data_IF_662825977650
#
_entry.id   IF_662825977650
#
_cell.length_a   1.000
_cell.length_b   1.000
_cell.length_c   1.000
_cell.angle_alpha   90.00
_cell.angle_beta   90.00
_cell.angle_gamma   90.00
#
_symmetry.space_group_name_H-M   'P 1'
#
loop_
_entity.id
_entity.type
_entity.pdbx_description
1 polymer ?
#
# COMPACT_ATOMS: atom_id res chain seq x y z
N UNK A 1 -10.93 7.78 11.81
CA UNK A 1 -9.53 6.92 11.81
C UNK A 1 -10.26 5.41 13.08
N UNK A 2 -10.32 4.33 12.74
CA UNK A 2 -10.57 3.41 13.96
C UNK A 2 -9.63 2.04 13.73
N UNK A 3 -8.39 2.27 14.18
CA UNK A 3 -7.54 0.94 14.46
C UNK A 3 -7.65 -0.08 14.82
N UNK A 4 -8.84 0.14 15.91
CA UNK A 4 -9.84 -1.40 16.20
C UNK A 4 -10.11 -2.05 14.79
N UNK A 5 -10.39 -1.39 13.74
CA UNK A 5 -10.84 -2.15 12.74
C UNK A 5 -9.78 -2.99 12.04
N UNK A 6 -8.91 -2.64 12.38
CA UNK A 6 -7.46 -2.99 11.66
C UNK A 6 -6.51 -4.09 12.75
N UNK A 7 -6.75 -4.02 14.04
CA UNK A 7 -6.90 -5.34 14.91
C UNK A 7 -8.26 -5.73 14.65
N UNK A 8 -9.12 -5.49 14.80
CA UNK A 8 -10.40 -6.85 14.41
C UNK A 8 -9.95 -7.84 13.12
N UNK A 9 -9.53 -6.89 12.04
CA UNK A 9 -9.50 -7.84 10.72
C UNK A 9 -8.29 -8.78 11.36
N UNK A 10 -7.10 -8.28 11.47
CA UNK A 10 -5.93 -8.83 11.85
C UNK A 10 -6.44 -10.15 12.97
N UNK A 11 -7.61 -9.72 14.03
CA UNK A 11 -7.66 -11.15 14.89
C UNK A 11 -8.51 -11.82 14.14
N UNK A 12 -9.13 -11.76 12.92
CA UNK A 12 -9.86 -12.60 12.75
C UNK A 12 -9.08 -13.18 11.40
N UNK A 13 -8.03 -12.42 11.21
CA UNK A 13 -7.02 -13.32 9.92
C UNK A 13 -6.04 -14.45 11.08
N UNK A 14 -6.33 -14.08 12.40
CA UNK A 14 -4.86 -15.08 13.20
C UNK A 14 -6.22 -16.28 13.57
N UNK A 15 -7.05 -16.09 13.76
CA UNK A 15 -8.57 -17.16 13.95
C UNK A 15 -8.60 -17.81 12.75
N UNK A 16 -9.17 -17.76 11.49
CA UNK A 16 -9.19 -18.35 10.17
C UNK A 16 -7.54 -19.22 9.81
N UNK A 17 -6.65 -18.84 10.15
CA UNK A 17 -5.65 -19.78 10.54
C UNK A 17 -5.25 -20.57 11.35
N UNK A 18 -5.56 -20.05 12.54
CA UNK A 18 -5.58 -21.19 13.55
C UNK A 18 -6.80 -22.04 13.38
N UNK A 19 -7.63 -22.23 12.80
CA UNK A 19 -8.94 -23.08 12.04
C UNK A 19 -8.07 -24.01 11.01
N UNK A 20 -7.72 -23.18 9.92
CA UNK A 20 -6.62 -24.27 8.99
C UNK A 20 -5.74 -24.79 9.00
N UNK A 21 -5.09 -24.38 10.45
CA UNK A 21 -3.45 -25.28 11.03
C UNK A 21 -4.40 -26.34 11.51
N UNK A 22 -5.27 -26.13 12.59
CA UNK A 22 -6.55 -27.98 12.82
C UNK A 22 -6.68 -28.42 12.10
N UNK A 23 -7.26 -27.84 11.18
CA UNK A 23 -7.50 -28.94 9.86
C UNK A 23 -6.74 -30.00 9.05
N UNK A 24 -5.80 -29.44 8.82
CA UNK A 24 -4.61 -29.38 8.46
C UNK A 24 -3.87 -30.80 9.09
N UNK A 25 -3.57 -30.46 10.15
CA UNK A 25 -2.88 -31.81 11.38
C UNK A 25 -4.11 -32.52 11.24
N UNK A 26 -5.34 -32.72 11.66
CA UNK A 26 -6.55 -33.96 11.68
C UNK A 26 -6.45 -34.32 10.01
N UNK A 27 -6.59 -33.70 8.61
CA UNK A 27 -5.99 -34.50 8.03
C UNK A 27 -4.94 -35.51 7.62
N UNK A 28 -3.39 -35.32 8.31
CA UNK A 28 -2.44 -35.57 8.62
C UNK A 28 -2.13 -36.85 9.23
N UNK A 29 -3.33 -36.89 10.46
CA UNK A 29 -3.59 -37.89 11.50
C UNK A 29 -4.43 -38.91 10.84
N UNK A 30 -5.51 -38.89 10.10
CA UNK A 30 -6.24 -39.23 9.43
C UNK A 30 -5.80 -40.37 8.00
N UNK A 31 -4.72 -39.68 7.40
CA UNK A 31 -3.99 -39.89 6.26
C UNK A 31 -2.95 -40.98 6.87
N UNK A 32 -2.32 -40.73 8.09
CA UNK A 32 -1.33 -41.80 8.72
C UNK A 32 -1.89 -43.37 8.98
N UNK A 33 -3.46 -43.13 9.73
CA UNK A 33 -4.16 -44.39 9.78
C UNK A 33 -4.91 -44.73 8.41
N UNK A 34 -4.56 -44.81 7.30
CA UNK A 34 -5.25 -45.27 6.30
C UNK A 34 -4.36 -45.63 5.62
N UNK A 35 -2.86 -45.94 5.56
CA UNK A 35 -2.21 -46.72 4.91
C UNK A 35 -1.68 -46.76 3.67
N UNK A 36 -2.03 -46.11 2.75
CA UNK A 36 -1.98 -46.06 1.08
C UNK A 36 -0.97 -45.49 0.25
N UNK A 37 -0.28 -46.12 -0.75
CA UNK A 37 0.91 -45.27 -1.06
C UNK A 37 0.59 -43.70 -1.69
N UNK A 38 -0.84 -43.56 -2.58
CA UNK A 38 -0.83 -42.47 -3.10
C UNK A 38 -0.96 -41.49 -1.81
N UNK A 39 -1.44 -41.90 -0.46
CA UNK A 39 -1.20 -40.56 0.56
C UNK A 39 -0.21 -40.62 1.16
N UNK A 40 0.79 -40.83 0.45
CA UNK A 40 2.51 -40.07 0.70
C UNK A 40 2.59 -39.25 -0.35
N UNK A 41 2.05 -38.71 -1.04
CA UNK A 41 1.77 -37.67 -1.83
C UNK A 41 1.13 -36.75 -1.64
N UNK A 42 -0.21 -37.08 -1.27
CA UNK A 42 -1.28 -36.25 -0.25
C UNK A 42 -0.20 -35.57 1.08
N UNK A 43 -0.05 -36.76 1.35
CA UNK A 43 0.89 -35.95 3.32
C UNK A 43 2.05 -35.14 2.95
N UNK A 44 2.65 -35.17 1.96
CA UNK A 44 3.99 -34.11 1.55
C UNK A 44 3.29 -32.67 0.99
N UNK A 45 2.39 -32.70 0.59
CA UNK A 45 1.17 -31.95 0.08
C UNK A 45 0.68 -30.76 1.77
N UNK A 46 0.21 -31.55 2.30
CA UNK A 46 -0.35 -31.29 3.34
C UNK A 46 0.43 -30.82 4.40
N UNK A 47 1.36 -31.35 4.58
CA UNK A 47 2.84 -30.91 5.38
C UNK A 47 3.39 -29.50 4.51
N UNK A 48 3.14 -29.53 3.69
CA UNK A 48 4.10 -28.05 2.65
C UNK A 48 3.28 -26.97 3.07
N UNK A 49 1.76 -27.22 2.77
CA UNK A 49 0.66 -26.20 3.11
C UNK A 49 0.33 -25.68 4.56
N UNK A 50 0.53 -27.19 5.89
CA UNK A 50 0.66 -26.87 7.27
C UNK A 50 1.80 -26.22 7.69
N UNK A 51 3.06 -26.19 6.71
CA UNK A 51 4.24 -25.67 7.58
C UNK A 51 4.10 -23.96 6.59
N UNK A 52 3.41 -23.36 5.66
CA UNK A 52 2.77 -22.41 5.11
C UNK A 52 1.91 -21.29 5.88
N UNK A 53 1.17 -22.02 6.60
CA UNK A 53 -0.11 -21.90 7.56
C UNK A 53 0.64 -21.24 8.50
N UNK A 54 1.70 -21.88 9.07
CA UNK A 54 2.15 -21.86 10.43
C UNK A 54 2.90 -20.47 10.22
N UNK A 55 4.02 -20.34 9.09
CA UNK A 55 4.53 -19.24 8.97
C UNK A 55 3.82 -17.93 8.66
N UNK A 56 2.76 -18.15 7.91
CA UNK A 56 1.84 -17.18 8.07
C UNK A 56 1.41 -16.61 9.09
N UNK A 57 1.08 -17.61 9.76
CA UNK A 57 0.42 -17.63 11.58
C UNK A 57 1.61 -17.06 12.14
N UNK A 58 2.72 -16.92 12.07
CA UNK A 58 3.84 -16.24 13.09
C UNK A 58 3.89 -14.73 12.92
N UNK A 59 3.72 -14.57 11.13
CA UNK A 59 3.84 -12.76 10.26
C UNK A 59 2.76 -12.26 10.97
N UNK A 60 1.56 -12.91 10.70
CA UNK A 60 0.33 -12.29 11.35
C UNK A 60 0.15 -12.41 12.76
N UNK A 61 0.47 -12.95 13.55
CA UNK A 61 1.08 -12.39 15.26
C UNK A 61 2.03 -11.24 15.35
N UNK A 62 3.12 -10.98 14.33
CA UNK A 62 4.04 -10.05 14.82
C UNK A 62 3.38 -8.80 14.74
N UNK A 63 2.33 -8.61 13.47
CA UNK A 63 1.92 -7.79 13.00
C UNK A 63 0.16 -7.34 13.93
N UNK A 64 -0.19 -8.39 14.80
CA UNK A 64 -0.81 -8.07 15.27
C UNK A 64 0.12 -7.31 16.90
N UNK A 65 1.54 -8.00 17.55
CA UNK A 65 2.23 -7.05 18.66
C UNK A 65 2.67 -5.62 17.64
N UNK A 66 2.81 -5.87 16.29
CA UNK A 66 2.93 -4.31 15.94
C UNK A 66 1.75 -2.88 16.17
N UNK A 67 0.65 -3.57 15.45
CA UNK A 67 -0.55 -2.54 15.81
C UNK A 67 -0.71 -2.69 17.33
N UNK A 68 -0.87 -3.06 18.38
CA UNK A 68 -0.42 -3.10 19.54
C UNK A 68 0.30 -1.87 19.50
N UNK A 69 1.76 -1.72 19.84
CA UNK A 69 2.81 -1.28 20.23
C UNK A 69 1.95 0.09 19.66
N UNK A 70 1.53 0.07 18.08
CA UNK A 70 1.05 1.78 17.37
C UNK A 70 -0.32 2.11 18.33
N UNK A 71 -0.72 1.30 18.93
CA UNK A 71 -2.11 1.66 19.74
C UNK A 71 -1.37 2.33 21.04
N UNK A 72 -0.70 1.98 21.80
CA UNK A 72 0.03 2.26 22.58
C UNK A 72 0.60 3.30 22.19
N UNK A 73 1.79 3.23 21.33
CA UNK A 73 2.27 4.68 20.75
C UNK A 73 0.97 6.19 20.67
N UNK A 74 -0.34 5.71 19.94
CA UNK A 74 -0.86 6.11 19.14
C UNK A 74 -1.79 7.24 21.17
N UNK A 75 -1.71 6.87 22.11
CA UNK A 75 -2.18 7.13 23.14
C UNK A 75 -1.69 7.44 23.89
N UNK A 76 -0.25 7.27 24.02
CA UNK A 76 0.82 8.26 24.82
C UNK A 76 0.84 9.53 23.65
N UNK A 77 1.20 9.31 22.83
CA UNK A 77 0.91 11.16 22.12
C UNK A 77 -0.28 11.86 22.58
N UNK A 78 -1.45 11.30 22.34
CA UNK A 78 -2.64 11.81 23.02
C UNK A 78 -2.68 12.46 24.43
N UNK A 79 -2.12 11.36 25.29
CA UNK A 79 -1.63 11.87 26.52
C UNK A 79 -0.82 13.15 26.49
N UNK A 80 0.17 13.26 25.70
CA UNK A 80 1.31 13.70 25.85
C UNK A 80 0.45 15.31 24.77
N UNK A 81 -0.36 15.13 23.91
CA UNK A 81 -1.11 16.09 23.69
C UNK A 81 -2.10 17.04 24.70
N UNK A 82 -2.40 16.09 25.55
CA UNK A 82 -3.19 16.72 26.18
C UNK A 82 -2.60 17.53 27.76
N UNK A 83 -1.19 16.94 27.98
CA UNK A 83 -0.30 17.90 28.74
C UNK A 83 0.44 18.73 27.88
N UNK A 84 0.43 19.21 27.13
CA UNK A 84 0.67 20.27 25.94
C UNK A 84 2.01 19.92 25.07
N UNK A 85 2.41 18.93 25.35
CA UNK A 85 3.67 18.29 24.87
C UNK A 85 3.46 18.42 23.01
N UNK A 86 4.24 18.75 22.36
CA UNK A 86 4.11 18.41 20.49
C UNK A 86 4.83 17.12 19.90
N UNK A 87 3.48 15.66 20.10
CA UNK A 87 3.86 14.70 19.18
C UNK A 87 2.67 14.66 17.75
N UNK A 88 2.48 15.43 17.22
CA UNK A 88 1.39 15.59 16.15
C UNK A 88 2.07 14.62 15.13
N UNK A 89 2.89 15.31 14.98
CA UNK A 89 3.51 14.34 13.77
C UNK A 89 3.42 13.06 13.78
N UNK A 90 4.60 12.61 14.31
CA UNK A 90 5.15 11.00 14.43
C UNK A 90 3.69 10.34 14.96
N UNK A 91 2.39 11.07 15.53
CA UNK A 91 1.38 10.34 15.56
C UNK A 91 0.51 10.22 14.26
N UNK A 92 0.61 11.19 13.48
CA UNK A 92 -0.02 11.19 11.94
C UNK A 92 0.69 10.56 11.43
N UNK A 93 2.20 10.17 11.50
CA UNK A 93 2.42 9.75 10.11
C UNK A 93 2.17 7.98 10.49
N UNK A 94 2.32 6.94 11.75
CA UNK A 94 1.63 6.14 12.20
C UNK A 94 0.45 5.94 11.98
N UNK A 95 -0.96 7.08 11.80
CA UNK A 95 -2.15 6.86 11.77
C UNK A 95 -2.07 6.66 9.93
N UNK A 96 -1.84 7.34 9.17
CA UNK A 96 -1.82 6.74 7.66
C UNK A 96 -0.97 5.33 6.97
N UNK A 97 0.12 5.48 8.24
CA UNK A 97 0.11 3.67 7.71
C UNK A 97 -0.76 3.01 8.29
N UNK A 98 -1.35 2.82 9.36
CA UNK A 98 -2.44 2.04 9.62
C UNK A 98 -3.37 2.25 8.82
N UNK A 99 -3.78 3.11 8.23
CA UNK A 99 -5.04 3.38 7.55
C UNK A 99 -4.77 2.67 6.27
N UNK A 100 -3.89 2.33 5.51
CA UNK A 100 -3.32 2.27 4.22
C UNK A 100 -3.02 0.65 4.15
N UNK A 101 -2.53 0.33 6.04
CA UNK A 101 -2.82 -1.48 5.95
C UNK A 101 -4.43 -1.91 6.18
N UNK A 102 -4.96 -1.24 6.62
CA UNK A 102 -6.42 -1.11 6.78
C UNK A 102 -6.92 -1.49 5.26
N UNK A 103 -6.75 -0.40 4.30
CA UNK A 103 -7.74 -0.53 2.86
C UNK A 103 -6.93 -1.97 2.83
N UNK A 104 -5.30 -2.07 2.44
CA UNK A 104 -5.14 -2.79 2.11
C UNK A 104 -5.52 -4.38 2.08
N UNK A 105 -5.64 -4.69 3.59
CA UNK A 105 -5.89 -6.14 4.31
C UNK A 105 -7.81 -6.35 4.12
N UNK A 106 -8.22 -5.25 4.12
CA UNK A 106 -10.08 -5.00 3.04
C UNK A 106 -10.01 -5.63 1.86
N UNK A 107 -9.11 -5.57 1.22
CA UNK A 107 -9.09 -5.71 -0.62
C UNK A 107 -9.09 -4.46 -1.34
N UNK A 108 -9.43 -3.24 -0.47
CA UNK A 108 -9.79 -2.12 -1.09
C UNK A 108 -8.15 -1.65 -2.49
N UNK A 109 -8.66 -0.64 -3.05
CA UNK A 109 -7.98 -0.33 -4.34
C UNK A 109 -7.08 1.08 -3.76
N UNK A 110 -5.46 1.02 -3.10
CA UNK A 110 -4.79 1.63 -2.77
C UNK A 110 -3.79 2.20 -3.62
N UNK A 111 -3.09 4.09 -4.10
CA UNK A 111 -2.89 3.96 -4.49
C UNK A 111 -1.15 3.57 -4.10
N UNK A 112 -0.29 3.19 -5.30
CA UNK A 112 1.08 2.90 -5.22
C UNK A 112 1.68 3.75 -4.56
N UNK A 113 2.10 5.16 -4.09
CA UNK A 113 2.18 5.89 -3.55
C UNK A 113 2.35 5.57 -2.35
N UNK A 114 0.74 4.84 -1.88
CA UNK A 114 0.19 4.89 -0.30
C UNK A 114 1.09 3.43 0.03
N UNK A 115 0.90 2.43 -0.90
CA UNK A 115 1.35 1.08 -0.93
C UNK A 115 2.95 1.24 -0.38
N UNK A 116 3.86 1.81 -0.88
CA UNK A 116 5.25 2.03 -1.19
C UNK A 116 5.58 2.39 0.62
N UNK A 117 4.79 3.45 1.07
CA UNK A 117 5.19 4.04 2.07
C UNK A 117 4.75 2.67 3.42
N UNK A 118 3.68 1.99 3.18
CA UNK A 118 3.76 0.76 3.92
C UNK A 118 4.76 -0.32 3.87
N UNK A 119 5.00 -0.24 2.73
CA UNK A 119 6.43 -1.30 2.39
C UNK A 119 7.69 -1.10 2.88
N UNK A 120 8.16 0.57 2.83
CA UNK A 120 9.01 1.28 3.71
C UNK A 120 8.86 0.95 5.24
N UNK A 121 7.96 1.29 5.75
CA UNK A 121 7.48 1.05 6.93
C UNK A 121 7.73 -0.62 7.17
N UNK A 122 7.54 -1.14 6.85
CA UNK A 122 6.99 -3.14 7.25
C UNK A 122 6.82 -3.51 6.38
N UNK A 123 7.60 -4.22 5.70
CA UNK A 123 7.27 -5.34 4.47
C UNK A 123 6.59 -6.63 5.01
N UNK A 124 6.49 -6.31 6.19
CA UNK A 124 5.48 -7.94 7.08
C UNK A 124 4.55 -7.41 6.84
N UNK A 125 3.81 -6.02 7.34
CA UNK A 125 2.97 -5.46 7.22
C UNK A 125 2.11 -5.48 6.16
N UNK A 126 2.96 -5.15 5.03
CA UNK A 126 2.33 -5.14 3.22
C UNK A 126 1.90 -6.57 3.16
N UNK A 127 2.92 -7.49 2.96
CA UNK A 127 2.56 -8.93 2.39
C UNK A 127 1.36 -9.57 3.52
N UNK A 128 1.41 -8.95 4.89
CA UNK A 128 0.42 -9.71 5.42
C UNK A 128 -1.00 -9.00 5.30
N UNK A 129 -1.16 -7.66 5.04
CA UNK A 129 -2.20 -6.79 4.57
C UNK A 129 -2.70 -7.69 2.93
N UNK A 130 -1.95 -8.05 1.82
CA UNK A 130 -1.75 -8.43 0.70
C UNK A 130 -3.13 -9.79 0.96
N UNK A 131 -2.10 -10.70 1.96
CA UNK A 131 -2.79 -12.02 2.21
C UNK A 131 -4.50 -11.98 3.00
N UNK A 132 -4.68 -11.02 4.08
CA UNK A 132 -5.82 -10.84 4.14
C UNK A 132 -6.30 -10.15 3.18
N UNK A 133 -6.09 -9.84 1.99
CA UNK A 133 -7.14 -9.18 1.09
C UNK A 133 -7.36 -10.50 -0.04
N UNK A 134 -6.58 -11.57 -0.22
CA UNK A 134 -7.33 -12.93 -0.71
C UNK A 134 -8.20 -13.29 -0.50
N UNK A 135 -8.64 -13.41 1.30
CA UNK A 135 -9.74 -13.70 1.67
C UNK A 135 -10.41 -12.95 2.03
N UNK A 136 -10.25 -11.53 1.77
CA UNK A 136 -11.63 -10.37 1.46
C UNK A 136 -11.79 -10.45 0.31
N UNK A 137 -11.57 -10.78 -1.09
CA UNK A 137 -11.63 -10.78 -2.30
C UNK A 137 -13.05 -10.71 -2.62
N UNK A 138 -14.01 -11.21 -2.05
CA UNK A 138 -15.74 -11.26 -2.18
C UNK A 138 -15.85 -10.53 -1.54
N UNK A 139 -15.04 -9.70 -1.05
CA UNK A 139 -16.09 -8.09 -0.90
C UNK A 139 -15.90 -7.20 -1.50
N UNK A 140 -17.00 -6.05 -1.82
CA UNK A 140 -16.74 -5.10 -2.74
C UNK A 140 -15.68 -4.20 -2.30
N UNK A 141 -15.06 -3.95 -3.69
CA UNK A 141 -13.28 -3.47 -3.24
C UNK A 141 -13.87 -1.70 -3.47
N UNK A 142 -13.31 -1.02 -2.80
CA UNK A 142 -13.17 0.90 -2.43
C UNK A 142 -12.02 0.96 -3.13
N UNK A 143 -12.10 2.13 -4.30
CA UNK A 143 -11.04 3.15 -3.99
C UNK A 143 -10.76 4.31 -3.67
N UNK A 144 -9.06 4.40 -2.88
CA UNK A 144 -8.81 5.16 -2.03
C UNK A 144 -8.47 6.25 -2.89
N UNK A 145 -8.13 7.33 -2.35
CA UNK A 145 -7.30 8.61 -2.72
C UNK A 145 -5.85 8.48 -1.65
N UNK A 146 -4.39 8.71 -2.19
CA UNK A 146 -3.60 8.97 -1.66
C UNK A 146 -3.93 10.03 -0.05
N UNK A 147 -3.10 9.03 0.97
CA UNK A 147 -2.38 9.65 1.82
C UNK A 147 -1.51 10.94 1.86
N UNK A 148 -0.54 10.41 1.28
CA UNK A 148 0.56 11.49 0.96
C UNK A 148 0.72 12.35 -0.40
N UNK A 149 -0.21 12.63 -1.16
CA UNK A 149 -0.56 13.40 -2.23
C UNK A 149 -1.42 14.91 -1.87
N UNK A 150 -0.11 15.74 -1.71
CA UNK A 150 -1.23 16.81 -1.64
C UNK A 150 -2.07 17.15 -2.88
N UNK A 151 -3.14 17.02 -3.21
CA UNK A 151 -4.29 17.18 -4.32
C UNK A 151 -3.38 17.89 -5.25
N UNK A 152 -2.78 17.66 -6.79
CA UNK A 152 -2.63 18.20 -7.58
C UNK A 152 -4.31 17.63 -8.30
N UNK A 153 -4.87 19.00 -8.97
CA UNK A 153 -6.12 17.87 -9.92
C UNK A 153 -5.96 17.13 -10.41
N UNK A 154 -7.27 15.92 -10.51
CA UNK A 154 -7.29 14.82 -11.22
C UNK A 154 -7.24 15.75 -12.24
N UNK A 155 -5.84 15.01 -13.40
CA UNK A 155 -5.38 15.30 -14.69
C UNK A 155 -6.05 13.10 -14.46
N UNK A 156 -7.08 13.12 -15.32
CA UNK A 156 -7.66 11.77 -16.13
C UNK A 156 -6.15 11.58 -17.01
N UNK A 157 -6.26 10.03 -17.33
CA UNK A 157 -4.89 9.66 -18.05
C UNK A 157 -5.59 9.67 -19.31
N UNK A 158 -5.23 11.08 -20.13
CA UNK A 158 -5.33 11.51 -21.19
C UNK A 158 -4.94 10.05 -22.55
N UNK A 159 -5.82 9.47 -22.94
CA UNK A 159 -5.22 8.47 -23.80
C UNK A 159 -4.61 9.26 -24.67
N UNK A 160 -3.31 8.37 -24.79
CA UNK A 160 -2.58 8.29 -26.00
C UNK A 160 -2.99 8.96 -27.66
N UNK A 161 -4.11 8.10 -28.00
CA UNK A 161 -4.90 8.58 -29.04
C UNK A 161 -5.86 9.59 -29.00
N UNK A 162 -6.04 10.18 -27.57
CA UNK A 162 -6.80 11.78 -28.05
C UNK A 162 -5.55 12.96 -27.78
N UNK A 163 -4.28 12.43 -27.54
CA UNK A 163 -3.45 13.78 -27.78
C UNK A 163 -2.98 13.62 -29.08
N UNK A 164 -2.93 12.97 -29.89
CA UNK A 164 -2.44 12.80 -31.15
C UNK A 164 -3.65 13.60 -32.58
N UNK A 165 -4.72 13.21 -32.03
CA UNK A 165 -5.91 13.83 -32.52
C UNK A 165 -6.09 15.87 -32.39
N UNK A 166 -5.17 15.70 -31.27
CA UNK A 166 -5.52 17.48 -30.59
C UNK A 166 -4.72 17.65 -31.38
N UNK A 167 -3.26 17.19 -31.54
CA UNK A 167 -1.86 17.97 -31.94
C UNK A 167 -2.23 18.43 -33.83
N UNK A 168 -2.31 19.86 -33.76
CA UNK A 168 -2.17 20.32 -35.15
C UNK A 168 -1.58 20.25 -35.68
N UNK A 169 -1.42 19.61 -37.08
CA UNK A 169 -0.16 19.15 -37.84
C UNK A 169 -0.14 20.10 -38.64
N UNK A 170 1.14 21.10 -38.47
CA UNK A 170 1.59 22.91 -38.61
C UNK A 170 1.48 22.97 -40.19
N UNK A 171 1.06 24.07 -40.53
CA UNK A 171 1.44 25.23 -41.71
C UNK A 171 2.44 25.30 -42.21
N UNK A 172 3.23 25.30 -44.05
CA UNK A 172 4.19 24.91 -44.23
C UNK A 172 5.23 25.44 -43.83
N UNK A 173 6.76 24.54 -44.40
CA UNK A 173 7.82 25.66 -44.00
C UNK A 173 7.66 26.91 -44.92
N UNK A 174 8.47 27.64 -43.94
CA UNK A 174 8.46 29.43 -44.80
C UNK A 174 10.25 29.12 -45.50
N UNK A 175 10.12 29.41 -46.84
CA UNK A 175 11.58 29.27 -47.42
C UNK A 175 12.50 30.37 -47.28
N UNK A 176 13.66 29.86 -47.86
CA UNK A 176 15.16 30.97 -47.08
C UNK A 176 15.04 32.25 -48.20
N UNK A 177 15.99 32.58 -47.68
CA UNK A 177 16.75 34.01 -47.90
C UNK A 177 15.89 35.59 -47.45
N UNK A 178 16.76 36.59 -47.06
CA UNK A 178 17.92 36.91 -46.95
C UNK A 178 18.47 37.67 -45.78
N UNK A 179 19.75 37.63 -46.46
CA UNK A 179 20.98 38.58 -45.43
C UNK A 179 20.65 40.11 -45.52
N UNK A 180 21.15 40.99 -44.84
CA UNK A 180 21.46 42.06 -44.69
C UNK A 180 22.15 42.31 -43.13
N UNK A 181 23.45 43.00 -43.11
CA UNK A 181 24.49 43.49 -41.65
C UNK A 181 23.47 45.09 -41.85
N UNK A 182 23.20 45.75 -41.04
CA UNK A 182 23.81 46.94 -39.70
C UNK A 182 23.69 47.21 -38.66
N UNK A 183 25.16 47.12 -38.69
CA UNK A 183 25.39 47.89 -36.99
C UNK A 183 24.33 48.72 -37.04
N UNK A 184 23.77 49.06 -35.55
CA UNK A 184 24.01 50.50 -34.21
C UNK A 184 24.08 50.55 -33.23
N UNK A 185 25.08 51.08 -32.72
CA UNK A 185 25.61 51.18 -30.89
C UNK A 185 24.49 52.16 -30.24
N UNK A 186 24.49 51.55 -28.82
CA UNK A 186 24.93 52.83 -27.88
C UNK A 186 23.54 53.01 -27.20
N UNK A 187 22.86 52.39 -25.97
CA UNK A 187 22.54 53.49 -25.16
C UNK A 187 22.78 52.95 -23.79
N UNK A 188 23.74 53.63 -23.21
CA UNK A 188 24.59 54.47 -21.87
C UNK A 188 23.64 54.04 -20.83
N UNK A 189 24.04 53.60 -19.68
CA UNK A 189 23.30 53.60 -18.13
C UNK A 189 23.21 55.66 -17.37
N UNK A 190 22.05 54.88 -16.97
CA UNK A 190 22.17 55.77 -15.11
C UNK A 190 21.25 57.61 -15.03
N UNK A 191 20.83 57.48 -14.50
CA UNK A 191 19.84 58.38 -14.06
C UNK A 191 20.47 59.34 -12.68
N UNK A 192 20.72 60.57 -12.47
CA UNK A 192 20.38 61.38 -11.70
C UNK A 192 20.02 63.08 -11.42
N UNK A 193 19.66 63.37 -9.91
CA UNK A 193 19.12 64.82 -9.66
C UNK A 193 17.67 65.11 -10.52
#
# INVERSE_FOLDING_TARGET
MKLGEAQKITSMHLNALSQRRRTLKELLEEGQASGSGSANFDRVEITKELSAVEKEYEQTQDVADELSAMSTAIQNAEVARQQGEAIAEAAEEILKILEVFRRIAKGDKVPATDEKKLMEYSQVMYMSAKNMALMNQNCERKKHKSLWEEEPAQEEPVDPFELAANTEVGEPLAGVTAVSRSSDTGTGAAPSA
#
